data_IF_881952225236
#
_entry.id   IF_881952225236
#
_cell.length_a   1.000
_cell.length_b   1.000
_cell.length_c   1.000
_cell.angle_alpha   90.00
_cell.angle_beta   90.00
_cell.angle_gamma   90.00
#
_symmetry.space_group_name_H-M   'P 1'
#
loop_
_entity.id
_entity.type
_entity.pdbx_description
1 polymer ?
#
# COMPACT_ATOMS: atom_id res chain seq x y z
N UNK A 1 24.92 5.92 -5.58
CA UNK A 1 23.54 7.06 -4.65
C UNK A 1 23.12 7.50 -6.36
N UNK A 2 23.32 7.61 -7.37
CA UNK A 2 22.06 8.19 -8.33
C UNK A 2 21.07 7.10 -8.83
N UNK A 3 21.02 6.43 -8.77
CA UNK A 3 19.62 4.92 -8.60
C UNK A 3 18.67 5.30 -7.39
N UNK A 4 19.63 5.75 -6.51
CA UNK A 4 18.48 5.93 -5.54
C UNK A 4 17.81 6.97 -5.31
N UNK A 5 18.62 8.42 -5.89
CA UNK A 5 17.66 9.41 -6.50
C UNK A 5 16.43 9.34 -7.79
N UNK A 6 17.37 8.48 -8.48
CA UNK A 6 16.09 7.76 -9.66
C UNK A 6 15.10 7.35 -9.33
N UNK A 7 15.17 6.39 -8.24
CA UNK A 7 14.11 5.51 -7.30
C UNK A 7 13.35 6.00 -6.69
N UNK A 8 13.49 7.36 -5.83
CA UNK A 8 12.79 8.21 -5.20
C UNK A 8 12.52 8.98 -5.59
N UNK A 9 12.82 9.91 -7.04
CA UNK A 9 12.50 11.03 -7.91
C UNK A 9 11.43 11.13 -7.65
N UNK A 10 9.85 10.33 -7.60
CA UNK A 10 8.68 10.96 -7.35
C UNK A 10 8.37 11.28 -6.16
N UNK A 11 9.31 10.56 -5.22
CA UNK A 11 8.80 11.44 -3.71
C UNK A 11 9.30 12.65 -3.39
N UNK A 12 10.51 12.95 -4.40
CA UNK A 12 11.17 14.29 -4.06
C UNK A 12 10.27 14.94 -4.83
N UNK A 13 9.27 15.11 -5.93
CA UNK A 13 8.97 15.38 -6.85
C UNK A 13 7.56 16.14 -5.87
N UNK A 14 6.81 14.54 -5.50
CA UNK A 14 5.97 14.74 -4.44
C UNK A 14 6.09 15.54 -3.63
N UNK A 15 7.55 15.81 -2.84
CA UNK A 15 7.71 16.56 -1.55
C UNK A 15 7.67 17.90 -2.24
N UNK A 16 8.30 18.47 -3.62
CA UNK A 16 8.35 19.99 -4.07
C UNK A 16 6.74 20.29 -3.79
N UNK A 17 6.08 19.30 -4.66
CA UNK A 17 4.71 19.96 -5.11
C UNK A 17 3.81 20.22 -4.18
N UNK A 18 4.13 18.81 -2.95
CA UNK A 18 3.27 19.20 -1.61
C UNK A 18 3.83 20.57 -1.00
N UNK A 19 4.85 20.98 -0.85
CA UNK A 19 5.65 22.06 -0.42
C UNK A 19 5.05 22.98 -1.14
N UNK A 20 4.77 23.23 -2.35
CA UNK A 20 4.17 24.26 -3.74
C UNK A 20 2.99 24.49 -3.45
N UNK A 21 1.80 23.49 -2.78
CA UNK A 21 0.66 23.48 -2.63
C UNK A 21 0.36 23.96 -1.22
N UNK A 22 1.16 23.44 -0.07
CA UNK A 22 0.95 24.14 0.92
C UNK A 22 1.88 25.93 0.87
N UNK A 23 2.44 26.08 0.08
CA UNK A 23 2.98 27.74 0.12
C UNK A 23 1.30 28.16 -1.03
N UNK A 24 0.97 27.64 -1.22
CA UNK A 24 0.52 28.14 -2.25
C UNK A 24 -1.19 28.57 -1.45
N UNK A 25 -1.64 27.65 -0.65
CA UNK A 25 -2.78 27.58 0.48
C UNK A 25 -2.33 28.36 1.78
N UNK A 26 -1.35 28.30 2.16
CA UNK A 26 -0.18 29.27 3.46
C UNK A 26 -0.34 30.60 2.49
N UNK A 27 -0.28 31.24 1.56
CA UNK A 27 -0.02 32.56 0.71
C UNK A 27 -2.00 32.94 0.85
N UNK A 28 -2.71 32.33 0.67
CA UNK A 28 -4.16 32.55 0.53
C UNK A 28 -4.91 32.60 1.99
N UNK A 29 -3.85 32.67 3.12
CA UNK A 29 -4.53 32.93 4.28
C UNK A 29 -4.08 34.20 4.86
N UNK A 30 -5.54 35.12 4.88
CA UNK A 30 -5.45 36.55 5.42
C UNK A 30 -4.02 37.37 6.66
N UNK A 31 -3.99 36.40 7.41
CA UNK A 31 -2.71 37.02 8.21
C UNK A 31 -1.22 36.59 8.09
N UNK A 32 -1.33 35.49 7.29
CA UNK A 32 -0.14 34.01 6.90
C UNK A 32 0.62 34.74 5.94
N UNK A 33 -0.11 34.90 4.76
CA UNK A 33 0.00 35.09 3.65
C UNK A 33 1.50 36.18 3.18
N UNK A 34 1.06 37.39 3.63
CA UNK A 34 1.81 38.47 3.61
C UNK A 34 3.28 38.26 3.89
N UNK A 35 3.54 37.75 4.99
CA UNK A 35 4.41 37.55 5.70
C UNK A 35 5.47 35.62 4.61
N UNK A 36 4.36 34.73 4.68
CA UNK A 36 4.83 33.69 3.71
C UNK A 36 6.03 33.98 2.34
N UNK A 37 4.66 35.29 1.87
CA UNK A 37 5.31 35.72 0.29
C UNK A 37 6.43 36.36 0.46
N UNK A 38 6.66 37.53 1.22
CA UNK A 38 7.96 38.04 1.31
C UNK A 38 9.31 37.63 1.74
N UNK A 39 8.91 36.52 3.02
CA UNK A 39 10.37 35.69 3.26
C UNK A 39 10.41 34.44 2.65
N UNK A 40 9.61 33.58 1.93
CA UNK A 40 9.80 32.60 1.08
C UNK A 40 10.07 32.74 -0.51
N UNK A 41 9.21 33.82 -0.76
CA UNK A 41 9.05 33.64 -2.26
C UNK A 41 10.52 34.87 -2.92
N UNK A 42 10.41 36.34 -2.05
CA UNK A 42 11.68 36.84 -2.36
C UNK A 42 12.86 36.78 -1.81
N UNK A 43 12.75 36.41 -0.42
CA UNK A 43 14.07 36.12 -0.06
C UNK A 43 14.94 34.29 -0.10
N UNK A 44 14.35 34.23 -0.75
CA UNK A 44 14.80 32.73 -1.15
C UNK A 44 15.29 31.82 0.51
N UNK A 45 14.19 32.24 1.26
CA UNK A 45 14.90 31.50 2.47
C UNK A 45 14.86 29.74 2.53
N UNK A 46 15.92 29.07 2.19
CA UNK A 46 15.56 27.96 1.92
C UNK A 46 15.14 26.87 3.53
N UNK A 47 15.38 27.38 4.02
CA UNK A 47 14.75 26.95 5.44
C UNK A 47 13.39 26.76 5.77
N UNK A 48 12.90 27.99 5.45
CA UNK A 48 11.67 28.14 5.55
C UNK A 48 10.54 26.93 4.48
N UNK A 49 11.07 27.15 3.31
CA UNK A 49 10.84 25.72 2.35
C UNK A 49 10.91 24.52 2.56
N UNK A 50 12.01 24.10 3.47
CA UNK A 50 12.60 23.25 4.18
C UNK A 50 11.56 22.51 5.04
N UNK A 51 11.25 23.27 6.24
CA UNK A 51 10.22 23.26 6.96
C UNK A 51 8.36 22.81 6.49
N UNK A 52 8.23 23.86 5.29
CA UNK A 52 6.98 23.38 5.75
C UNK A 52 7.24 22.09 4.44
N UNK A 53 7.64 22.00 3.71
CA UNK A 53 8.00 20.71 3.24
C UNK A 53 8.10 19.71 3.97
N UNK A 54 8.30 19.61 5.09
CA UNK A 54 8.81 18.34 6.24
C UNK A 54 7.36 18.56 6.78
N UNK A 55 6.17 19.96 7.04
CA UNK A 55 5.46 19.80 7.47
C UNK A 55 4.62 19.19 6.72
N UNK A 56 4.38 19.22 5.43
CA UNK A 56 3.75 18.51 4.14
C UNK A 56 3.56 16.70 4.25
N UNK A 57 4.84 16.44 4.30
CA UNK A 57 5.36 14.86 4.51
C UNK A 57 4.83 14.35 5.83
N UNK A 58 4.73 15.10 7.01
CA UNK A 58 3.71 14.41 7.82
C UNK A 58 2.67 14.54 8.27
N UNK A 59 2.00 15.83 7.89
CA UNK A 59 0.51 15.80 7.50
C UNK A 59 0.22 14.60 6.46
N UNK A 60 0.30 14.23 4.99
CA UNK A 60 0.71 13.34 4.35
C UNK A 60 0.70 11.90 5.21
N UNK A 61 1.74 11.97 5.52
CA UNK A 61 2.43 10.51 6.72
C UNK A 61 0.81 9.91 7.28
N UNK A 62 0.88 11.42 7.97
CA UNK A 62 -0.39 10.71 8.62
C UNK A 62 -1.66 10.48 8.29
N UNK A 63 -2.68 11.10 7.33
CA UNK A 63 -3.56 10.99 6.51
C UNK A 63 -3.59 9.60 6.15
N UNK A 64 -2.20 9.43 5.31
CA UNK A 64 -1.83 7.61 4.94
C UNK A 64 -2.42 6.58 6.24
N UNK A 65 -1.68 6.41 7.19
CA UNK A 65 -1.80 5.94 8.49
C UNK A 65 -3.65 6.41 8.95
N UNK A 66 -4.20 7.31 9.19
CA UNK A 66 -5.44 7.72 9.50
C UNK A 66 -6.37 6.55 8.20
N UNK A 67 -6.11 6.68 7.07
CA UNK A 67 -7.01 6.02 6.21
C UNK A 67 -6.63 4.04 6.11
N UNK A 68 -5.55 4.09 6.68
CA UNK A 68 -4.87 2.76 6.91
C UNK A 68 -5.67 2.08 7.96
N UNK A 69 -5.58 2.72 9.28
CA UNK A 69 -6.34 2.69 10.54
C UNK A 69 -7.76 2.46 10.53
N UNK A 70 -8.64 3.70 9.43
CA UNK A 70 -9.95 3.23 9.61
C UNK A 70 -10.16 2.32 9.13
N UNK A 71 -9.36 1.46 7.28
CA UNK A 71 -9.83 0.03 6.64
C UNK A 71 -10.13 -0.25 7.74
N UNK A 72 -9.04 -0.87 8.25
CA UNK A 72 -8.60 -2.29 9.69
C UNK A 72 -10.08 -2.49 10.57
N UNK A 73 -10.19 -1.19 10.99
CA UNK A 73 -11.26 -0.68 11.84
C UNK A 73 -12.53 -1.25 11.38
N UNK A 74 -12.66 -0.64 10.52
CA UNK A 74 -14.20 -0.77 9.48
C UNK A 74 -14.35 -2.11 8.85
N UNK A 75 -13.56 -2.62 8.67
CA UNK A 75 -13.24 -4.09 7.46
C UNK A 75 -12.56 -5.28 8.58
N UNK A 76 -12.00 -5.33 9.52
CA UNK A 76 -11.46 -6.57 10.61
C UNK A 76 -12.31 -6.47 11.92
N UNK A 77 -12.25 -4.90 12.73
CA UNK A 77 -12.62 -5.06 13.54
C UNK A 77 -14.33 -4.67 14.29
N UNK A 78 -14.87 -4.18 13.20
CA UNK A 78 -16.46 -3.93 13.30
C UNK A 78 -16.68 -5.49 12.34
N UNK A 79 -16.35 -6.06 11.75
CA UNK A 79 -17.06 -7.67 11.22
C UNK A 79 -16.72 -8.37 12.10
N UNK A 80 -15.32 -8.50 13.07
CA UNK A 80 -15.00 -9.35 14.15
C UNK A 80 -16.30 -9.34 15.30
N UNK A 81 -16.78 -7.82 15.83
CA UNK A 81 -17.59 -7.79 16.54
C UNK A 81 -18.84 -7.93 16.49
N UNK A 82 -19.42 -7.97 15.17
CA UNK A 82 -20.50 -8.59 15.03
C UNK A 82 -20.58 -10.27 15.34
N UNK A 83 -19.54 -10.79 14.77
CA UNK A 83 -19.55 -12.21 14.65
C UNK A 83 -19.16 -12.53 16.53
N UNK A 84 -18.57 -11.72 16.98
CA UNK A 84 -18.69 -12.26 18.47
C UNK A 84 -19.56 -11.85 19.63
N UNK A 85 -20.77 -11.27 18.73
CA UNK A 85 -21.91 -10.72 19.28
C UNK A 85 -22.52 -12.39 19.32
N UNK A 86 -22.94 -13.21 17.83
CA UNK A 86 -23.76 -14.09 17.46
C UNK A 86 -22.51 -15.83 18.50
N UNK A 87 -21.32 -15.35 18.53
CA UNK A 87 -20.74 -16.77 18.53
C UNK A 87 -20.03 -16.25 19.64
N UNK A 88 -19.86 -17.05 21.12
CA UNK A 88 -18.94 -16.59 22.27
C UNK A 88 -17.32 -17.58 21.95
N UNK A 89 -17.66 -18.52 21.27
CA UNK A 89 -15.92 -19.00 21.14
C UNK A 89 -15.30 -18.34 20.13
N UNK A 90 -15.69 -17.19 19.25
CA UNK A 90 -14.74 -16.22 18.68
C UNK A 90 -14.13 -15.21 19.79
N UNK A 91 -15.38 -15.08 20.67
CA UNK A 91 -15.01 -13.67 21.12
C UNK A 91 -13.55 -14.11 22.25
N UNK A 92 -13.49 -15.44 22.81
CA UNK A 92 -12.41 -15.83 23.56
C UNK A 92 -11.27 -15.86 23.06
N UNK A 93 -11.09 -16.49 21.33
CA UNK A 93 -10.04 -16.10 20.89
C UNK A 93 -10.28 -14.78 20.04
N UNK A 94 -10.29 -13.79 20.54
CA UNK A 94 -10.33 -12.65 19.77
C UNK A 94 -8.76 -12.15 18.78
N UNK A 95 -7.56 -12.68 19.24
CA UNK A 95 -6.47 -12.46 18.66
C UNK A 95 -6.35 -13.33 17.20
N UNK A 96 -6.67 -14.48 17.36
CA UNK A 96 -6.38 -15.02 16.43
C UNK A 96 -7.61 -14.88 15.30
N UNK A 97 -8.34 -14.64 15.42
CA UNK A 97 -9.84 -13.92 14.45
C UNK A 97 -9.48 -12.83 13.88
N UNK A 98 -9.14 -11.49 14.47
CA UNK A 98 -8.46 -10.32 13.69
C UNK A 98 -7.46 -11.02 13.18
N UNK A 99 -5.98 -11.93 13.49
CA UNK A 99 -5.11 -12.04 12.75
C UNK A 99 -5.39 -12.96 11.23
N UNK A 100 -6.34 -13.74 11.18
CA UNK A 100 -7.28 -14.75 10.08
C UNK A 100 -7.61 -13.30 9.48
N UNK A 101 -8.65 -12.34 9.67
CA UNK A 101 -9.84 -11.87 8.79
C UNK A 101 -8.52 -10.59 8.07
N UNK A 102 -7.09 -10.04 9.15
CA UNK A 102 -6.52 -9.04 8.42
C UNK A 102 -5.62 -9.92 7.56
N UNK A 103 -5.32 -11.44 7.40
CA UNK A 103 -4.61 -11.90 6.66
C UNK A 103 -4.90 -11.90 5.20
N UNK A 104 -6.39 -12.48 5.25
CA UNK A 104 -7.20 -12.24 4.11
C UNK A 104 -7.36 -11.42 3.16
N UNK A 105 -7.77 -10.17 3.80
CA UNK A 105 -8.38 -8.96 3.77
C UNK A 105 -7.10 -8.22 2.97
N UNK A 106 -5.94 -8.05 4.14
CA UNK A 106 -4.97 -6.92 3.94
C UNK A 106 -3.72 -8.01 3.07
N UNK A 107 -3.43 -8.79 3.67
CA UNK A 107 -2.29 -9.73 3.06
C UNK A 107 -2.52 -10.55 1.81
N UNK A 108 -4.00 -11.44 1.42
CA UNK A 108 -4.06 -11.65 -0.05
C UNK A 108 -5.06 -10.97 -1.21
N UNK A 109 -6.00 -10.38 -0.50
CA UNK A 109 -6.52 -9.34 -1.38
C UNK A 109 -5.73 -7.96 -1.37
N UNK A 110 -5.02 -7.52 -0.13
CA UNK A 110 -4.40 -6.00 -0.60
C UNK A 110 -3.31 -6.47 -1.98
N UNK A 111 -2.63 -7.82 -1.33
CA UNK A 111 -1.48 -7.84 -2.47
C UNK A 111 -2.15 -8.47 -3.93
N UNK A 112 -3.24 -8.63 -4.16
CA UNK A 112 -3.73 -8.88 -5.49
C UNK A 112 -4.07 -8.22 -6.17
N UNK A 113 -5.35 -7.41 -5.61
CA UNK A 113 -6.21 -6.34 -6.16
C UNK A 113 -5.65 -4.75 -6.24
N UNK A 114 -4.69 -4.54 -5.25
CA UNK A 114 -3.94 -3.50 -5.16
C UNK A 114 -2.56 -3.26 -5.33
N UNK A 115 -2.74 -3.63 -6.98
CA UNK A 115 -1.40 -3.52 -7.86
C UNK A 115 -0.99 -2.07 -7.90
N UNK A 116 0.23 -1.54 -7.79
CA UNK A 116 0.68 -0.62 -8.21
C UNK A 116 1.17 -0.54 -9.76
N UNK A 117 1.32 -1.83 -10.22
CA UNK A 117 1.94 -1.65 -11.45
C UNK A 117 1.01 -1.52 -12.78
N UNK A 118 0.17 -2.01 -12.37
CA UNK A 118 -1.24 -2.01 -13.27
C UNK A 118 -2.13 -0.26 -12.65
N UNK A 119 -1.93 -0.04 -11.55
CA UNK A 119 -2.43 1.50 -11.17
C UNK A 119 -1.87 2.62 -12.16
N UNK A 120 -1.05 2.42 -13.09
CA UNK A 120 -0.29 3.65 -13.03
C UNK A 120 -1.43 4.91 -13.59
N UNK A 121 -0.79 5.96 -13.07
CA UNK A 121 -1.54 7.19 -13.11
C UNK A 121 -1.33 8.35 -14.40
N UNK A 122 -1.30 9.51 -13.81
CA UNK A 122 -1.02 10.61 -14.90
C UNK A 122 0.16 11.01 -14.09
N UNK A 123 0.57 11.14 -12.67
CA UNK A 123 2.04 11.63 -12.22
C UNK A 123 2.87 10.64 -13.04
N UNK A 124 2.88 8.82 -13.46
CA UNK A 124 3.71 8.35 -13.45
C UNK A 124 4.52 8.46 -15.25
N UNK A 125 2.80 9.11 -16.26
CA UNK A 125 3.82 9.23 -16.98
C UNK A 125 4.14 10.66 -16.93
N UNK A 126 4.19 12.21 -16.15
CA UNK A 126 4.79 12.91 -15.75
C UNK A 126 5.70 12.75 -15.13
N UNK A 127 6.35 11.64 -14.80
CA UNK A 127 7.74 10.57 -14.07
C UNK A 127 8.94 10.44 -15.68
N UNK A 128 7.74 9.58 -16.09
CA UNK A 128 8.35 9.24 -17.53
C UNK A 128 8.75 10.16 -18.84
N UNK A 129 7.76 10.83 -18.70
CA UNK A 129 7.74 12.21 -20.19
C UNK A 129 8.88 13.13 -19.67
N UNK A 130 8.34 13.78 -18.31
CA UNK A 130 9.18 15.30 -18.45
C UNK A 130 10.30 14.97 -16.97
N UNK A 131 10.25 14.04 -16.14
CA UNK A 131 11.29 14.33 -15.51
C UNK A 131 12.58 12.63 -16.16
N UNK A 132 12.60 12.20 -17.39
CA UNK A 132 12.81 11.22 -17.56
C UNK A 132 13.43 9.90 -16.69
N UNK A 133 12.46 9.56 -15.96
CA UNK A 133 13.13 8.62 -15.42
C UNK A 133 12.48 7.30 -15.81
N UNK A 134 13.76 6.14 -15.99
CA UNK A 134 13.03 4.66 -16.44
C UNK A 134 12.24 4.82 -15.39
N UNK A 135 11.18 3.45 -16.19
CA UNK A 135 9.96 3.07 -15.60
C UNK A 135 9.86 2.16 -14.78
N UNK A 136 11.08 1.50 -14.65
CA UNK A 136 11.34 0.40 -13.58
C UNK A 136 11.63 0.97 -12.47
N UNK A 137 12.52 2.00 -12.78
CA UNK A 137 12.99 2.93 -11.21
C UNK A 137 11.92 3.16 -10.35
N UNK A 138 11.08 3.57 -11.38
CA UNK A 138 9.95 4.83 -10.40
C UNK A 138 8.79 3.25 -10.44
N UNK A 139 8.69 2.43 -10.69
CA UNK A 139 7.70 1.30 -10.09
C UNK A 139 8.27 0.83 -8.81
N UNK A 140 9.45 0.31 -8.62
CA UNK A 140 10.47 -0.45 -7.22
C UNK A 140 10.42 0.96 -6.25
N UNK A 141 10.78 1.98 -6.56
CA UNK A 141 10.95 2.90 -5.61
C UNK A 141 9.07 2.68 -5.17
N UNK A 142 8.52 3.09 -5.83
CA UNK A 142 7.21 2.73 -5.07
C UNK A 142 6.72 1.75 -4.51
N UNK A 143 6.89 0.54 -4.98
CA UNK A 143 7.27 -0.53 -4.94
C UNK A 143 7.44 -0.77 -3.60
N UNK A 144 8.66 -0.35 -2.94
CA UNK A 144 9.31 -0.38 -2.24
C UNK A 144 8.88 0.45 -0.55
N UNK A 145 8.93 1.71 -0.90
CA UNK A 145 8.03 2.74 0.00
C UNK A 145 6.60 2.26 0.32
N UNK A 146 5.89 1.28 -0.60
CA UNK A 146 4.41 1.00 -0.56
C UNK A 146 4.94 -0.10 0.79
N UNK A 147 5.94 -1.43 0.70
CA UNK A 147 6.31 -2.20 1.54
C UNK A 147 6.84 -2.09 2.43
N UNK A 148 7.66 -0.66 2.97
CA UNK A 148 8.27 -0.13 3.90
C UNK A 148 6.74 0.53 4.95
N UNK A 149 6.03 1.55 4.08
CA UNK A 149 4.82 2.03 4.88
C UNK A 149 3.13 0.87 5.56
N UNK A 150 3.34 -0.13 4.66
CA UNK A 150 2.49 -1.26 5.18
C UNK A 150 3.12 -1.60 6.22
N UNK A 151 4.16 -2.12 6.18
CA UNK A 151 5.01 -2.66 7.44
C UNK A 151 4.67 -1.88 8.69
N UNK A 152 5.34 -0.56 8.35
CA UNK A 152 5.06 -0.23 9.59
C UNK A 152 4.08 0.44 10.28
N UNK A 153 3.04 0.89 8.89
CA UNK A 153 1.45 0.69 9.62
C UNK A 153 1.04 -0.21 10.16
N UNK A 154 1.02 -1.19 9.74
CA UNK A 154 0.08 -2.44 9.96
C UNK A 154 0.81 -2.58 11.35
N UNK A 155 1.69 -2.58 11.25
CA UNK A 155 2.53 -3.27 12.92
C UNK A 155 2.12 -2.30 14.09
N UNK A 156 1.60 -0.88 14.22
CA UNK A 156 1.34 -0.57 14.52
C UNK A 156 -0.39 -0.27 15.01
N UNK A 157 -0.73 -0.47 13.70
CA UNK A 157 -2.56 -0.65 13.88
C UNK A 157 -2.59 -2.01 14.48
N UNK A 158 -2.16 -3.50 14.16
CA UNK A 158 -2.45 -4.53 15.19
C UNK A 158 -2.33 -4.39 16.64
N UNK A 159 -1.00 -3.61 16.78
CA UNK A 159 -0.72 -3.68 18.67
C UNK A 159 -2.00 -2.96 18.75
N UNK A 160 -2.62 -1.46 18.26
CA UNK A 160 -3.60 -0.51 18.97
C UNK A 160 -4.89 -1.79 19.12
N UNK A 161 -5.02 -2.99 17.95
CA UNK A 161 -6.37 -3.54 18.07
C UNK A 161 -6.43 -4.33 19.35
N UNK A 162 -5.04 -4.59 19.90
CA UNK A 162 -5.14 -5.75 21.26
C UNK A 162 -4.29 -6.98 20.67
N UNK A 163 -3.65 -7.48 19.47
CA UNK A 163 -3.00 -8.50 19.07
C UNK A 163 -1.50 -8.12 19.93
N UNK A 164 -0.81 -8.72 20.32
CA UNK A 164 0.66 -9.20 20.73
C UNK A 164 1.99 -8.69 19.28
N UNK A 165 2.43 -7.78 20.38
CA UNK A 165 3.45 -7.15 19.01
C UNK A 165 3.80 -7.95 18.49
N UNK A 166 4.59 -9.35 18.95
CA UNK A 166 5.69 -10.48 18.17
C UNK A 166 4.71 -10.88 16.82
N UNK A 167 3.21 -11.40 17.35
CA UNK A 167 2.23 -11.64 16.42
C UNK A 167 1.89 -10.39 15.49
N UNK A 168 1.52 -9.29 15.52
CA UNK A 168 1.22 -8.36 14.58
C UNK A 168 2.87 -7.77 14.64
N UNK A 169 3.96 -7.91 14.64
CA UNK A 169 5.33 -7.47 13.44
C UNK A 169 5.55 -8.73 12.48
N UNK A 170 5.01 -9.64 12.92
CA UNK A 170 5.30 -11.35 12.21
C UNK A 170 4.60 -11.60 10.78
N UNK A 171 3.22 -11.10 11.56
CA UNK A 171 2.28 -10.67 10.77
C UNK A 171 2.47 -9.68 9.66
N UNK A 172 2.78 -9.02 9.69
CA UNK A 172 2.93 -7.39 9.25
C UNK A 172 4.78 -7.52 8.24
N UNK A 173 5.20 -7.78 8.68
CA UNK A 173 6.44 -9.04 7.81
C UNK A 173 5.98 -9.64 6.84
N UNK A 174 5.33 -10.56 7.08
CA UNK A 174 4.41 -11.49 6.23
C UNK A 174 3.75 -10.79 5.19
N UNK A 175 3.05 -10.03 5.34
CA UNK A 175 2.47 -9.06 4.18
C UNK A 175 3.47 -8.33 3.19
N UNK A 176 4.20 -7.74 3.92
CA UNK A 176 5.52 -6.95 3.43
C UNK A 176 6.14 -7.70 2.44
N UNK A 177 6.56 -8.88 2.31
CA UNK A 177 6.38 -10.31 1.91
C UNK A 177 5.66 -10.67 0.44
N UNK A 178 4.61 -10.66 0.74
CA UNK A 178 3.82 -11.32 0.00
C UNK A 178 3.37 -9.90 -1.64
N UNK A 179 3.18 -8.47 -0.66
CA UNK A 179 3.15 -7.23 -1.73
C UNK A 179 3.51 -7.73 -3.00
N UNK A 180 5.65 -7.81 -3.23
CA UNK A 180 5.79 -8.05 -4.54
C UNK A 180 5.41 -9.59 -4.93
N UNK A 181 5.15 -10.53 -4.60
CA UNK A 181 4.52 -11.76 -4.93
C UNK A 181 3.12 -11.52 -5.92
N UNK A 182 2.47 -10.59 -5.39
CA UNK A 182 1.38 -10.23 -5.68
C UNK A 182 1.48 -9.14 -7.02
N UNK A 183 2.22 -8.30 -7.06
CA UNK A 183 2.58 -7.12 -8.01
C UNK A 183 3.18 -8.85 -9.50
N UNK A 184 4.34 -9.38 -9.12
CA UNK A 184 4.47 -10.41 -9.75
C UNK A 184 3.07 -11.64 -10.60
N UNK A 185 2.68 -11.87 -9.69
CA UNK A 185 1.51 -12.47 -10.73
C UNK A 185 0.88 -11.71 -11.42
N UNK A 186 0.31 -10.45 -10.74
CA UNK A 186 -0.54 -9.66 -11.41
C UNK A 186 0.79 -9.00 -13.49
N UNK A 187 1.39 -9.03 -13.24
CA UNK A 187 3.02 -9.23 -14.09
C UNK A 187 2.68 -10.53 -15.17
N UNK A 188 2.70 -11.25 -14.65
CA UNK A 188 2.68 -12.93 -15.37
C UNK A 188 1.46 -12.89 -15.91
N UNK A 189 0.24 -12.61 -14.96
CA UNK A 189 -1.13 -12.40 -15.60
C UNK A 189 -1.46 -11.55 -16.68
N UNK A 190 -0.64 -10.47 -16.94
CA UNK A 190 -0.99 -9.21 -17.74
C UNK A 190 -0.26 -10.05 -19.17
N UNK A 191 1.02 -10.63 -19.21
CA UNK A 191 2.03 -11.26 -20.39
C UNK A 191 1.05 -12.58 -20.61
N UNK A 192 0.31 -13.33 -20.00
CA UNK A 192 -0.59 -14.55 -20.52
C UNK A 192 -1.80 -13.95 -20.97
N UNK A 193 -2.71 -13.07 -20.27
CA UNK A 193 -4.17 -12.96 -20.49
C UNK A 193 -4.07 -10.97 -20.32
N UNK A 194 -4.56 -10.81 -21.87
CA UNK A 194 -4.29 -9.29 -22.19
C UNK A 194 -5.80 -9.10 -22.10
N UNK A 195 -6.29 -10.10 -22.07
CA UNK A 195 -8.30 -9.94 -21.76
C UNK A 195 -8.79 -9.51 -20.88
N UNK A 196 -7.60 -9.78 -19.16
CA UNK A 196 -7.87 -9.42 -18.07
C UNK A 196 -7.79 -8.48 -17.57
N UNK A 197 -6.95 -7.14 -18.19
CA UNK A 197 -6.66 -5.86 -18.27
C UNK A 197 -7.86 -4.92 -18.65
N UNK A 198 -8.96 -5.22 -20.01
CA UNK A 198 -10.03 -4.57 -20.24
C UNK A 198 -11.02 -4.54 -19.43
N UNK A 199 -11.29 -5.60 -18.63
CA UNK A 199 -12.16 -6.12 -17.26
C UNK A 199 -11.18 -6.15 -15.91
N UNK A 200 -10.32 -5.42 -15.99
CA UNK A 200 -9.71 -5.28 -14.59
C UNK A 200 -10.61 -4.96 -13.41
N UNK A 201 -11.60 -4.05 -13.43
CA UNK A 201 -12.27 -4.10 -12.23
C UNK A 201 -13.32 -5.08 -12.05
N UNK A 202 -13.10 -6.13 -12.59
CA UNK A 202 -13.87 -7.27 -12.78
C UNK A 202 -13.23 -8.30 -11.87
N UNK A 203 -12.09 -8.41 -12.39
CA UNK A 203 -10.84 -9.26 -11.81
C UNK A 203 -10.75 -8.64 -10.26
N UNK A 204 -10.54 -7.39 -10.04
CA UNK A 204 -10.15 -7.01 -9.15
C UNK A 204 -11.24 -7.35 -8.35
N UNK A 205 -12.73 -7.17 -8.60
CA UNK A 205 -14.11 -7.22 -7.92
C UNK A 205 -14.51 -8.78 -7.98
N UNK A 206 -13.73 -9.82 -8.14
CA UNK A 206 -14.35 -11.38 -7.81
C UNK A 206 -12.85 -11.50 -7.12
N UNK A 207 -11.59 -10.59 -7.07
CA UNK A 207 -10.84 -11.38 -5.99
C UNK A 207 -11.17 -10.69 -4.70
N UNK A 208 -11.68 -9.44 -4.75
CA UNK A 208 -12.06 -8.83 -3.62
C UNK A 208 -12.89 -9.56 -2.85
N UNK A 209 -13.98 -10.17 -3.69
CA UNK A 209 -15.98 -10.72 -3.14
C UNK A 209 -15.44 -11.90 -3.00
N UNK A 210 -14.13 -12.47 -3.21
CA UNK A 210 -13.74 -13.85 -2.98
C UNK A 210 -12.76 -14.15 -1.63
N UNK A 211 -12.12 -13.23 -1.07
CA UNK A 211 -11.60 -12.81 -0.42
C UNK A 211 -12.10 -12.17 0.95
N UNK A 212 -13.34 -11.50 0.90
CA UNK A 212 -14.35 -11.36 1.61
C UNK A 212 -15.61 -12.10 1.93
N UNK A 213 -15.31 -12.97 0.97
CA UNK A 213 -16.51 -14.76 1.05
C UNK A 213 -15.90 -15.00 2.53
N UNK A 214 -14.21 -15.89 2.18
CA UNK A 214 -13.08 -16.74 2.73
C UNK A 214 -13.50 -15.74 4.06
N UNK A 215 -12.79 -14.27 4.00
CA UNK A 215 -12.90 -13.92 5.27
C UNK A 215 -14.10 -13.82 6.32
N UNK A 216 -15.11 -13.70 6.58
CA UNK A 216 -16.29 -13.42 6.85
C UNK A 216 -16.97 -14.99 7.14
N UNK A 217 -17.46 -15.61 5.54
CA UNK A 217 -17.90 -17.13 5.37
C UNK A 217 -17.51 -17.99 6.43
N UNK A 218 -16.32 -18.38 6.35
CA UNK A 218 -15.73 -19.26 6.87
C UNK A 218 -15.61 -19.30 8.71
N UNK A 219 -15.30 -18.47 9.09
CA UNK A 219 -15.82 -17.96 10.43
C UNK A 219 -16.75 -18.36 10.73
N UNK A 220 -17.96 -17.62 9.89
CA UNK A 220 -19.06 -17.99 10.13
C UNK A 220 -19.90 -19.48 10.10
N UNK A 221 -19.39 -20.18 9.11
CA UNK A 221 -19.60 -21.35 8.63
C UNK A 221 -19.37 -22.69 9.91
N UNK A 222 -18.05 -22.41 10.10
CA UNK A 222 -17.14 -23.12 11.27
C UNK A 222 -17.63 -22.52 13.16
N UNK A 223 -18.23 -21.35 13.30
CA UNK A 223 -18.49 -21.54 14.63
C UNK A 223 -17.33 -21.29 15.32
N UNK A 224 -15.75 -21.83 14.87
CA UNK A 224 -14.93 -21.67 15.98
C UNK A 224 -13.98 -21.18 14.58
N UNK A 225 -12.73 -20.48 15.20
CA UNK A 225 -11.29 -20.27 14.20
C UNK A 225 -10.64 -21.10 15.07
N UNK A 226 -10.20 -22.12 14.40
CA UNK A 226 -9.53 -23.27 15.07
C UNK A 226 -7.88 -22.70 14.98
N UNK A 227 -7.49 -22.79 15.90
CA UNK A 227 -5.71 -22.27 16.58
C UNK A 227 -5.07 -22.95 15.46
N UNK A 228 -5.49 -23.58 14.71
CA UNK A 228 -4.47 -23.96 13.64
C UNK A 228 -3.78 -23.20 12.52
N UNK A 229 -4.88 -21.66 12.96
CA UNK A 229 -4.56 -20.59 11.77
C UNK A 229 -3.70 -19.49 12.14
N UNK A 230 -2.76 -19.90 13.74
CA UNK A 230 -1.38 -19.11 14.24
C UNK A 230 -0.23 -20.01 13.24
N UNK A 231 -0.42 -21.06 11.98
CA UNK A 231 0.70 -21.31 11.28
C UNK A 231 0.78 -19.97 10.38
N UNK A 232 0.22 -19.04 10.19
CA UNK A 232 0.56 -17.87 9.27
C UNK A 232 1.63 -17.28 10.48
N UNK A 233 1.51 -17.37 11.42
CA UNK A 233 2.45 -16.90 12.07
C UNK A 233 3.80 -17.53 12.24
N UNK A 234 3.89 -18.70 12.93
CA UNK A 234 5.17 -19.38 12.98
C UNK A 234 5.83 -19.48 11.61
N UNK A 235 7.13 -19.18 12.74
CA UNK A 235 8.71 -18.92 11.79
C UNK A 235 8.88 -19.48 10.68
N UNK A 236 8.79 -21.21 10.80
CA UNK A 236 8.90 -21.59 9.35
C UNK A 236 7.63 -20.86 8.16
N UNK A 237 6.75 -20.39 8.44
CA UNK A 237 5.87 -19.63 6.99
C UNK A 237 6.45 -18.19 7.08
N UNK A 238 7.12 -17.21 8.44
CA UNK A 238 7.30 -16.37 8.25
C UNK A 238 8.71 -16.69 6.78
N UNK A 239 9.65 -17.49 7.19
CA UNK A 239 10.60 -17.91 6.25
C UNK A 239 10.19 -18.11 5.07
N UNK A 240 9.61 -19.07 4.80
CA UNK A 240 9.02 -19.44 3.45
C UNK A 240 8.52 -18.06 2.42
N UNK A 241 7.77 -17.12 3.40
CA UNK A 241 7.36 -16.15 2.87
C UNK A 241 8.43 -14.83 2.58
N UNK A 242 9.09 -14.91 3.54
CA UNK A 242 10.89 -13.89 3.09
C UNK A 242 11.41 -14.26 1.42
N UNK A 243 11.34 -15.64 1.45
CA UNK A 243 12.01 -16.44 0.14
C UNK A 243 11.01 -15.93 -0.78
N UNK A 244 10.10 -15.77 -1.02
CA UNK A 244 9.09 -15.47 -2.16
C UNK A 244 9.20 -14.45 -2.43
N UNK A 245 9.19 -13.29 -1.47
CA UNK A 245 8.73 -11.83 -1.34
C UNK A 245 10.70 -11.63 -2.21
N UNK A 246 11.71 -11.96 -1.98
CA UNK A 246 13.01 -11.81 -1.93
C UNK A 246 13.24 -12.89 -3.73
N UNK A 247 12.47 -13.54 -3.82
CA UNK A 247 12.57 -13.96 -5.56
C UNK A 247 11.22 -13.14 -6.33
N UNK A 248 10.24 -12.84 -5.75
CA UNK A 248 9.24 -11.79 -6.60
C UNK A 248 10.15 -10.89 -6.82
N UNK A 249 10.74 -9.96 -5.61
CA UNK A 249 11.46 -8.67 -6.47
C UNK A 249 12.12 -8.92 -6.80
N UNK A 250 13.35 -9.74 -7.24
CA UNK A 250 14.56 -10.50 -7.74
C UNK A 250 13.78 -10.84 -9.39
N UNK A 251 12.56 -11.12 -9.59
CA UNK A 251 11.82 -11.15 -10.65
C UNK A 251 11.37 -10.14 -11.03
N UNK A 252 11.10 -9.26 -10.81
CA UNK A 252 10.33 -7.85 -11.03
C UNK A 252 11.78 -6.74 -11.26
N UNK A 253 13.03 -7.25 -10.51
CA UNK A 253 14.20 -6.28 -11.41
C UNK A 253 14.61 -6.61 -12.54
N UNK A 254 14.27 -7.88 -13.03
CA UNK A 254 15.00 -8.20 -14.45
C UNK A 254 13.76 -8.24 -15.47
N UNK A 255 12.73 -7.88 -15.18
CA UNK A 255 11.48 -8.08 -15.93
C UNK A 255 12.10 -7.05 -16.74
N UNK A 256 11.92 -7.35 -18.43
CA UNK A 256 12.48 -6.73 -19.57
C UNK A 256 11.08 -5.98 -20.26
N UNK A 257 9.87 -6.40 -19.63
CA UNK A 257 9.01 -5.61 -20.77
C UNK A 257 8.01 -4.06 -19.73
N UNK A 258 9.14 -3.35 -18.94
CA UNK A 258 7.73 -2.71 -18.19
C UNK A 258 7.45 -1.15 -18.75
N UNK A 259 8.15 -1.00 -20.13
CA UNK A 259 7.74 0.22 -20.76
C UNK A 259 6.42 -0.41 -21.66
N UNK A 260 6.03 -1.44 -22.11
CA UNK A 260 5.09 -2.41 -22.84
C UNK A 260 3.97 -1.95 -22.05
N UNK A 261 3.81 -2.56 -20.67
CA UNK A 261 3.07 -2.46 -19.90
C UNK A 261 2.26 -0.95 -19.53
N UNK A 262 3.24 0.11 -19.72
CA UNK A 262 3.16 0.84 -19.21
C UNK A 262 2.44 1.81 -20.33
N UNK A 263 3.10 2.11 -21.75
CA UNK A 263 2.23 2.27 -22.47
C UNK A 263 0.98 1.61 -23.04
N UNK A 264 0.49 0.52 -22.81
CA UNK A 264 -0.96 -0.22 -22.77
C UNK A 264 -1.64 0.59 -21.76
N UNK A 265 -1.05 0.60 -20.60
CA UNK A 265 -2.13 1.29 -18.98
C UNK A 265 -2.12 2.69 -19.50
N UNK A 266 -1.49 3.57 -20.28
CA UNK A 266 -1.93 4.93 -20.96
C UNK A 266 -2.19 5.09 -22.44
N UNK A 267 -2.68 3.52 -22.86
CA UNK A 267 -3.55 3.97 -23.92
C UNK A 267 -4.92 4.12 -23.35
N UNK A 268 -5.27 2.91 -22.58
CA UNK A 268 -6.97 2.90 -22.23
C UNK A 268 -7.24 4.33 -21.34
N UNK A 269 -6.63 4.62 -21.08
CA UNK A 269 -6.94 5.88 -19.45
C UNK A 269 -7.23 7.23 -20.91
N UNK A 270 -6.99 7.12 -21.96
CA UNK A 270 -6.80 8.14 -22.87
C UNK A 270 -8.25 7.63 -23.53
N UNK A 271 -9.03 6.84 -23.58
CA UNK A 271 -10.16 6.54 -23.68
C UNK A 271 -11.30 6.26 -22.68
N UNK A 272 -11.56 6.57 -21.64
CA UNK A 272 -12.08 6.68 -20.11
C UNK A 272 -12.12 8.10 -20.10
#
# INVERSE_FOLDING_TARGET
MEIFKKMFAEKILSFHEGTNRSLEILTKMPLVGEYISNQVIHKRNSKMRMTIGVMAVLVRMIVQFIKKYLYVAVFIYVPYLFMAQFNPLIRDHKESAVLFMFFMLSTICGSLANNTLLAMGDRDYLMVRVVLVSPYMNFLGRLAVKMVTDFVYFTIILNLFGVSFVHGLLLSLVTMCIRPAGEMIAVLCFDQMQSMYNNRNAFNGTVIALSVFVAYGMPLLKRQISSDWLFFIHPVFVVAALFIGVFSVYYLWDYPSYRKIMQEALHIKREV
#
